data_IF_014450236622
#
_entry.id   IF_014450236622
#
_cell.length_a   1.000
_cell.length_b   1.000
_cell.length_c   1.000
_cell.angle_alpha   90.00
_cell.angle_beta   90.00
_cell.angle_gamma   90.00
#
_symmetry.space_group_name_H-M   'P 1'
#
loop_
_entity.id
_entity.type
_entity.pdbx_description
1 polymer ?
#
# COMPACT_ATOMS: atom_id res chain seq x y z
N UNK A 1 18.99 11.53 15.44
CA UNK A 1 18.54 10.88 13.58
C UNK A 1 17.17 11.41 13.49
N UNK A 2 17.08 12.30 12.43
CA UNK A 2 15.58 12.86 11.89
C UNK A 2 14.53 11.46 11.66
N UNK A 3 13.68 11.42 12.29
CA UNK A 3 12.51 10.63 11.80
C UNK A 3 11.92 10.43 10.48
N UNK A 4 12.42 9.65 9.84
CA UNK A 4 11.83 9.27 8.36
C UNK A 4 10.87 9.71 8.16
N UNK A 5 10.62 10.31 7.31
CA UNK A 5 9.22 10.86 6.81
C UNK A 5 8.57 9.77 6.46
N UNK A 6 7.31 9.63 7.63
CA UNK A 6 6.63 8.31 6.83
C UNK A 6 5.38 9.22 5.93
N UNK A 7 5.05 8.82 4.54
CA UNK A 7 3.88 9.37 4.38
C UNK A 7 2.39 8.81 4.45
N UNK A 8 1.83 8.28 5.42
CA UNK A 8 0.41 7.83 5.69
C UNK A 8 -0.71 8.57 5.97
N UNK A 9 -1.30 8.37 4.34
CA UNK A 9 -2.83 9.06 4.57
C UNK A 9 -3.47 8.04 5.27
N UNK A 10 -4.66 9.33 6.18
CA UNK A 10 -5.71 7.92 6.74
C UNK A 10 -6.46 7.09 6.26
N UNK A 11 -6.95 6.18 5.81
CA UNK A 11 -7.76 5.26 5.71
C UNK A 11 -8.65 4.28 6.00
N UNK A 12 -9.69 4.55 5.09
CA UNK A 12 -11.12 3.49 5.75
C UNK A 12 -10.59 2.57 6.61
N UNK A 13 -11.48 2.29 8.16
CA UNK A 13 -11.90 1.28 8.50
C UNK A 13 -11.15 -0.47 7.88
N UNK A 14 -11.33 -0.30 6.93
CA UNK A 14 -11.85 -1.96 5.90
C UNK A 14 -10.88 -1.76 5.03
N UNK A 15 -9.87 -0.71 4.71
CA UNK A 15 -8.69 -1.04 4.02
C UNK A 15 -7.58 -0.78 5.10
N UNK A 16 -7.63 -0.51 6.71
CA UNK A 16 -6.83 -0.57 7.68
C UNK A 16 -6.88 -2.04 7.89
N UNK A 17 -7.75 -2.37 7.92
CA UNK A 17 -8.47 -4.14 8.89
C UNK A 17 -7.66 -5.15 7.76
N UNK A 18 -7.73 -4.86 6.02
CA UNK A 18 -7.09 -5.54 4.89
C UNK A 18 -5.47 -5.64 4.89
N UNK A 19 -5.02 -4.15 5.40
CA UNK A 19 -3.44 -4.52 5.56
C UNK A 19 -3.22 -4.88 6.82
N UNK A 20 -3.93 -5.12 7.64
CA UNK A 20 -3.48 -5.90 9.31
C UNK A 20 -3.52 -7.49 9.15
N UNK A 21 -4.02 -7.53 7.96
CA UNK A 21 -4.18 -9.38 7.03
C UNK A 21 -3.46 -9.58 6.06
N UNK A 22 -2.77 -8.62 5.52
CA UNK A 22 -1.67 -8.73 4.34
C UNK A 22 0.14 -8.06 5.14
N UNK A 23 0.12 -7.23 5.43
CA UNK A 23 1.28 -7.37 6.07
C UNK A 23 1.54 -7.34 7.30
N UNK A 24 2.98 -8.36 7.62
CA UNK A 24 3.34 -8.96 8.72
C UNK A 24 3.30 -8.16 9.99
N UNK A 25 2.71 -7.98 10.99
CA UNK A 25 2.82 -8.00 12.44
C UNK A 25 4.43 -6.95 12.50
N UNK A 26 5.39 -7.69 12.58
CA UNK A 26 7.16 -6.96 11.98
C UNK A 26 7.24 -6.03 10.83
N UNK A 27 6.35 -6.11 9.85
CA UNK A 27 6.71 -5.29 8.85
C UNK A 27 6.05 -4.07 9.24
N UNK A 28 6.83 -3.03 9.13
CA UNK A 28 7.00 -1.29 9.16
C UNK A 28 5.92 -0.81 7.65
N UNK A 29 5.15 -0.26 7.91
CA UNK A 29 4.43 0.62 6.84
C UNK A 29 5.34 1.82 6.83
N UNK A 30 5.73 2.25 5.59
CA UNK A 30 6.61 3.45 5.35
C UNK A 30 5.67 4.45 4.56
N UNK A 31 5.08 3.62 3.41
CA UNK A 31 3.77 4.93 2.77
C UNK A 31 2.79 4.05 2.66
N UNK A 32 1.67 4.71 3.15
CA UNK A 32 0.18 4.47 2.30
C UNK A 32 -0.52 5.55 2.27
N UNK A 33 -0.44 5.68 0.75
CA UNK A 33 -1.34 6.83 0.29
C UNK A 33 -2.43 6.36 -1.06
N UNK A 34 -3.22 6.82 -1.11
CA UNK A 34 -4.53 6.83 -1.81
C UNK A 34 -3.75 7.36 -3.23
N UNK A 35 -4.31 6.06 -4.43
CA UNK A 35 -4.12 6.56 -5.88
C UNK A 35 -5.16 6.26 -6.65
N UNK A 36 -5.27 7.01 -7.89
CA UNK A 36 -6.51 7.71 -8.72
C UNK A 36 -6.38 6.48 -9.79
N UNK A 37 -5.25 5.44 -10.01
CA UNK A 37 -4.78 5.04 -11.29
C UNK A 37 -5.08 3.83 -11.11
N UNK A 38 -5.97 2.91 -11.96
CA UNK A 38 -5.88 1.38 -12.41
C UNK A 38 -5.43 0.86 -12.77
N UNK A 39 -4.92 -0.21 -13.34
CA UNK A 39 -4.07 -1.44 -14.36
C UNK A 39 -4.49 -0.70 -15.54
N UNK A 40 -5.43 -0.71 -16.15
CA UNK A 40 -6.24 -0.27 -17.18
C UNK A 40 -5.95 1.27 -17.52
N UNK A 41 -4.73 1.76 -16.93
CA UNK A 41 -4.93 3.23 -16.41
C UNK A 41 -5.81 4.56 -16.84
N UNK A 42 -7.11 3.55 -16.21
CA UNK A 42 -8.51 4.76 -15.77
C UNK A 42 -8.17 5.07 -14.26
N UNK A 43 -8.92 6.19 -14.36
CA UNK A 43 -9.77 6.76 -13.15
C UNK A 43 -10.01 5.51 -11.90
N UNK A 44 -9.69 5.01 -10.75
CA UNK A 44 -10.20 4.20 -10.13
C UNK A 44 -9.20 3.92 -9.23
N UNK A 45 -10.10 3.86 -7.81
CA UNK A 45 -9.58 4.29 -6.35
C UNK A 45 -8.84 2.88 -5.70
N UNK A 46 -7.52 2.91 -5.24
CA UNK A 46 -6.78 1.95 -5.02
C UNK A 46 -6.17 3.02 -3.68
N UNK A 47 -4.91 1.73 -3.32
CA UNK A 47 -4.22 2.31 -1.85
C UNK A 47 -2.97 1.53 -2.21
N UNK A 48 -1.67 2.78 -2.26
CA UNK A 48 -0.46 1.99 -2.25
C UNK A 48 0.27 1.78 -1.06
N UNK A 49 0.49 0.39 -0.65
CA UNK A 49 1.47 0.68 0.61
C UNK A 49 2.70 0.31 0.51
N UNK A 50 3.29 0.80 1.13
CA UNK A 50 5.26 0.22 0.81
C UNK A 50 5.82 0.42 2.54
N UNK A 51 6.40 -0.81 2.26
CA UNK A 51 7.05 -1.52 3.17
C UNK A 51 8.82 -1.63 2.91
N UNK A 52 9.81 -2.22 3.71
CA UNK A 52 11.04 -2.01 3.54
C UNK A 52 10.99 -3.27 2.61
N UNK A 53 10.36 -4.12 2.14
CA UNK A 53 10.34 -5.20 1.93
C UNK A 53 9.55 -5.24 0.65
N UNK A 54 8.23 -4.58 0.46
CA UNK A 54 7.50 -4.93 -1.02
C UNK A 54 6.39 -4.04 -1.25
N UNK A 55 6.29 -3.53 -2.00
CA UNK A 55 5.25 -2.64 -2.81
C UNK A 55 4.10 -3.25 -2.83
N UNK A 56 2.62 -2.94 -1.85
CA UNK A 56 1.35 -3.63 -2.09
C UNK A 56 0.50 -2.87 -2.99
N UNK A 57 -0.19 -3.27 -3.30
CA UNK A 57 -1.58 -1.99 -4.12
C UNK A 57 -2.37 -2.84 -3.61
N UNK A 58 -3.59 -2.26 -3.31
CA UNK A 58 -4.81 -2.82 -2.68
C UNK A 58 -5.67 -2.13 -3.09
N UNK A 59 -6.90 -2.73 -4.31
CA UNK A 59 -7.86 -2.55 -4.84
C UNK A 59 -8.93 -1.63 -3.65
N UNK A 60 -9.85 -1.24 -4.64
CA UNK A 60 -10.70 -0.27 -3.74
C UNK A 60 -11.62 -0.69 -2.19
N UNK A 61 -11.67 -0.25 -1.21
CA UNK A 61 -12.27 -0.93 -0.13
C UNK A 61 -11.84 -1.67 0.29
N UNK A 62 -10.12 -2.31 0.25
CA UNK A 62 -9.77 -3.49 1.02
C UNK A 62 -10.60 -4.77 0.35
N UNK A 63 -11.01 -4.65 -0.97
CA UNK A 63 -11.27 -5.81 -1.79
C UNK A 63 -10.17 -7.00 -2.13
N UNK A 64 -10.63 -7.79 -2.01
CA UNK A 64 -9.52 -9.15 -2.46
C UNK A 64 -9.18 -8.55 -4.27
N UNK A 65 -7.73 -9.37 -4.11
CA UNK A 65 -6.81 -9.11 -5.51
C UNK A 65 -5.62 -8.45 -5.24
N UNK A 66 -5.21 -7.90 -3.83
CA UNK A 66 -3.70 -7.33 -3.31
C UNK A 66 -2.74 -7.84 -4.52
N UNK A 67 -1.96 -6.85 -5.44
CA UNK A 67 -0.96 -7.08 -5.86
C UNK A 67 0.32 -7.12 -5.13
N UNK A 68 1.31 -7.53 -4.86
CA UNK A 68 2.57 -7.37 -4.70
C UNK A 68 3.17 -7.40 -4.99
N UNK A 69 4.60 -6.55 -5.08
CA UNK A 69 5.80 -6.56 -5.74
C UNK A 69 7.08 -6.33 -4.33
N UNK A 70 7.93 -7.44 -4.94
CA UNK A 70 9.06 -6.71 -3.93
C UNK A 70 9.78 -5.49 -4.52
N UNK A 71 10.26 -5.16 -3.36
CA UNK A 71 10.59 -3.86 -3.16
C UNK A 71 12.08 -4.21 -4.75
N UNK A 72 13.04 -4.97 -4.41
CA UNK A 72 13.89 -5.40 -5.05
C UNK A 72 13.92 -5.61 -6.30
N UNK A 73 12.76 -5.45 -6.84
CA UNK A 73 11.62 -5.79 -8.66
C UNK A 73 12.07 -4.17 -9.44
N UNK A 74 11.57 -3.26 -8.16
CA UNK A 74 11.18 -1.91 -8.46
C UNK A 74 12.88 -1.28 -9.61
N UNK A 75 12.72 -0.80 -10.92
CA UNK A 75 13.80 -0.17 -11.26
C UNK A 75 13.16 1.07 -11.55
N UNK A 76 14.51 2.10 -11.57
CA UNK A 76 14.40 3.09 -11.78
C UNK A 76 13.99 3.63 -13.09
#
# INVERSE_FOLDING_TARGET
MAAEERLQEPAPAAVEEKMRQIVAADEEILIRVFADLTEERRFGNRWVIVTPRRVVVLPEEGADGAVEVPIAQVQR
#
